data_IF_716237179696
#
_entry.id   IF_716237179696
#
_cell.length_a   1.000
_cell.length_b   1.000
_cell.length_c   1.000
_cell.angle_alpha   90.00
_cell.angle_beta   90.00
_cell.angle_gamma   90.00
#
_symmetry.space_group_name_H-M   'P 1'
#
loop_
_entity.id
_entity.type
_entity.pdbx_description
1 polymer ?
#
# COMPACT_ATOMS: atom_id res chain seq x y z
N UNK A 1 -3.15 -2.58 -3.81
CA UNK A 1 -3.00 -1.71 -1.90
C UNK A 1 -4.60 -2.18 -1.24
N UNK A 2 -5.84 -1.81 -1.65
CA UNK A 2 -6.66 -1.20 -1.16
C UNK A 2 -7.73 -2.63 -1.74
N UNK A 3 -7.63 -3.29 -2.37
CA UNK A 3 -8.14 -4.75 -2.78
C UNK A 3 -7.60 -5.61 -1.88
N UNK A 4 -6.07 -5.70 -1.67
CA UNK A 4 -5.47 -6.55 -0.49
C UNK A 4 -5.70 -6.46 0.60
N UNK A 5 -5.76 -5.12 1.12
CA UNK A 5 -6.53 -5.07 2.85
C UNK A 5 -7.70 -5.68 2.78
N UNK A 6 -8.65 -5.43 1.67
CA UNK A 6 -9.96 -5.70 1.63
C UNK A 6 -10.49 -7.10 1.67
N UNK A 7 -9.14 -8.72 1.96
CA UNK A 7 -9.10 -9.37 0.98
C UNK A 7 -8.84 -10.39 2.37
N UNK A 8 -7.49 -9.78 3.30
CA UNK A 8 -6.85 -10.22 3.57
C UNK A 8 -6.77 -9.30 5.20
N UNK A 9 -7.20 -8.42 5.37
CA UNK A 9 -7.20 -7.79 6.82
C UNK A 9 -5.82 -7.05 7.04
N UNK A 10 -5.05 -7.38 6.62
CA UNK A 10 -3.48 -7.17 6.60
C UNK A 10 -2.66 -6.74 5.67
N UNK A 11 -1.69 -5.85 5.33
CA UNK A 11 -0.93 -5.98 3.98
C UNK A 11 0.51 -6.00 4.62
N UNK A 12 1.42 -6.24 4.00
CA UNK A 12 2.69 -6.41 3.99
C UNK A 12 3.49 -5.56 2.74
N UNK A 13 4.09 -4.17 3.26
CA UNK A 13 5.09 -3.71 2.16
C UNK A 13 6.45 -3.71 2.43
N UNK A 14 7.21 -4.22 1.74
CA UNK A 14 8.81 -4.37 1.23
C UNK A 14 8.74 -3.58 0.00
N UNK A 15 10.41 -2.85 0.86
CA UNK A 15 11.27 -2.26 -0.42
C UNK A 15 13.00 -2.57 -0.20
N UNK A 16 13.67 -1.97 -1.31
CA UNK A 16 14.65 -1.69 -0.84
C UNK A 16 15.26 -0.84 -2.13
N UNK A 17 16.35 0.00 -0.61
CA UNK A 17 16.82 1.55 -1.28
C UNK A 17 16.36 2.22 -1.87
N UNK A 18 16.23 2.63 -3.03
CA UNK A 18 15.41 3.87 -3.61
C UNK A 18 13.85 3.46 -3.20
N UNK A 19 13.77 2.39 -3.59
CA UNK A 19 11.65 2.46 -3.57
C UNK A 19 11.20 2.28 -2.15
N UNK A 20 12.21 2.20 -0.51
CA UNK A 20 11.67 2.31 0.35
C UNK A 20 11.22 4.45 0.38
N UNK A 21 11.21 4.96 -0.12
CA UNK A 21 10.30 6.43 -0.25
C UNK A 21 9.12 5.78 -1.19
N UNK A 22 9.00 5.03 -2.05
CA UNK A 22 7.59 4.72 -2.21
C UNK A 22 6.70 4.27 -1.23
N UNK A 23 7.61 3.14 -0.67
CA UNK A 23 6.53 2.34 0.26
C UNK A 23 6.52 3.39 1.42
N UNK A 24 6.66 4.23 2.41
CA UNK A 24 6.39 5.24 3.19
C UNK A 24 5.79 6.16 2.35
N UNK A 25 5.54 6.62 1.65
CA UNK A 25 4.89 7.72 1.40
C UNK A 25 3.36 7.20 0.18
N UNK A 26 3.19 5.37 0.12
CA UNK A 26 1.88 5.11 0.17
C UNK A 26 1.29 4.74 1.60
N UNK A 27 2.28 4.52 2.64
CA UNK A 27 1.68 4.03 3.88
C UNK A 27 1.21 5.08 4.60
N UNK A 28 1.63 6.00 4.44
CA UNK A 28 1.47 7.52 4.73
C UNK A 28 0.04 8.16 4.15
N UNK A 29 -0.05 8.37 3.14
CA UNK A 29 -1.32 8.25 2.14
C UNK A 29 -2.11 7.06 2.67
N UNK A 30 -2.00 5.97 2.93
CA UNK A 30 -3.48 5.29 3.55
C UNK A 30 -3.57 5.47 4.86
N UNK A 31 -2.70 5.38 5.82
CA UNK A 31 -3.04 6.11 7.31
C UNK A 31 -3.44 7.41 7.35
N UNK A 32 -3.57 8.28 6.62
CA UNK A 32 -3.86 10.10 6.68
C UNK A 32 -5.10 9.75 5.63
N UNK A 33 -5.50 9.09 4.76
CA UNK A 33 -6.99 8.99 4.72
C UNK A 33 -7.60 8.22 5.39
N UNK A 34 -7.23 8.25 6.80
CA UNK A 34 -8.03 6.62 7.22
C UNK A 34 -8.31 5.55 6.90
N UNK A 35 -8.06 5.16 6.20
CA UNK A 35 -7.77 3.25 4.91
C UNK A 35 -7.24 2.17 5.80
N UNK A 36 -5.60 2.65 6.51
CA UNK A 36 -5.29 2.12 7.25
C UNK A 36 -4.73 2.23 8.82
N UNK A 37 -4.44 1.34 9.33
CA UNK A 37 -3.37 1.40 10.45
C UNK A 37 -2.40 1.06 10.25
N UNK A 38 -0.87 1.16 11.67
CA UNK A 38 0.08 0.56 11.71
C UNK A 38 -0.31 -0.11 12.45
N UNK A 39 0.48 -1.34 11.82
CA UNK A 39 0.91 -2.58 13.14
C UNK A 39 2.17 -2.54 13.58
N UNK A 40 2.99 -2.31 12.35
CA UNK A 40 4.84 -2.51 12.64
C UNK A 40 5.43 -1.82 11.40
N UNK A 41 6.87 -1.35 11.89
CA UNK A 41 7.29 -0.48 10.42
C UNK A 41 9.13 -1.29 11.46
N UNK A 42 9.45 -1.72 10.33
CA UNK A 42 11.42 -2.58 10.36
C UNK A 42 12.05 -2.11 9.46
N UNK A 43 13.34 -1.72 9.94
CA UNK A 43 14.25 -1.37 8.82
C UNK A 43 15.35 -2.62 9.31
N UNK A 44 15.98 -2.72 7.86
CA UNK A 44 17.01 -3.68 7.81
C UNK A 44 18.06 -3.46 6.80
N UNK A 45 19.40 -4.33 7.00
CA UNK A 45 19.88 -4.09 5.69
C UNK A 45 20.25 -5.62 4.79
N UNK A 46 20.15 -5.92 3.83
CA UNK A 46 19.74 -6.80 3.22
C UNK A 46 20.94 -6.72 2.42
N UNK A 47 22.25 -7.84 2.36
CA UNK A 47 23.42 -8.01 1.48
C UNK A 47 22.93 -8.87 0.15
N UNK A 48 23.15 -7.67 -1.24
CA UNK A 48 23.03 -8.26 -2.13
C UNK A 48 24.22 -8.25 -3.25
N UNK A 49 24.19 -9.37 -4.00
CA UNK A 49 25.36 -9.81 -4.61
C UNK A 49 25.15 -8.80 -6.21
N UNK A 50 26.05 -7.78 -6.34
CA UNK A 50 26.37 -6.87 -7.70
C UNK A 50 27.00 -8.07 -8.54
N UNK A 51 26.33 -8.44 -9.40
CA UNK A 51 26.91 -9.18 -10.62
C UNK A 51 27.53 -7.92 -11.42
N UNK A 52 27.16 -6.86 -11.62
CA UNK A 52 28.61 -6.26 -12.49
C UNK A 52 29.36 -5.85 -11.49
N UNK A 53 29.61 -5.78 -10.71
CA UNK A 53 30.79 -5.44 -9.67
C UNK A 53 31.64 -6.74 -8.64
N UNK A 54 30.68 -7.63 -8.93
CA UNK A 54 31.55 -9.21 -8.28
C UNK A 54 31.51 -8.56 -6.65
N UNK A 55 31.04 -8.11 -5.83
CA UNK A 55 30.96 -7.43 -4.70
C UNK A 55 29.90 -7.41 -4.03
N UNK A 56 29.38 -8.02 -2.70
CA UNK A 56 28.14 -7.70 -1.88
C UNK A 56 28.52 -6.65 -1.32
N UNK A 57 26.90 -6.23 -1.84
CA UNK A 57 26.66 -4.71 -1.36
C UNK A 57 25.29 -4.81 -0.34
N UNK A 58 25.54 -3.61 0.41
CA UNK A 58 24.48 -3.89 1.81
C UNK A 58 23.17 -2.69 1.08
N UNK A 59 22.15 -3.14 1.33
CA UNK A 59 20.87 -2.66 0.52
C UNK A 59 19.81 -2.52 1.91
N UNK A 60 19.73 -0.99 2.02
CA UNK A 60 18.52 -0.65 3.46
C UNK A 60 17.54 -1.49 2.24
N UNK A 61 16.69 -2.38 3.61
CA UNK A 61 15.51 -2.80 3.54
C UNK A 61 14.40 -2.28 4.32
N UNK A 62 12.87 -2.03 3.87
CA UNK A 62 12.00 -1.34 5.12
C UNK A 62 10.84 -2.34 4.71
N UNK A 63 10.07 -3.15 5.95
CA UNK A 63 9.20 -3.66 5.60
C UNK A 63 7.46 -2.87 6.94
N UNK A 64 6.59 -2.74 6.32
CA UNK A 64 5.62 -2.18 6.82
C UNK A 64 4.32 -2.78 6.77
N UNK A 65 4.06 -3.15 8.17
CA UNK A 65 3.02 -3.86 8.50
C UNK A 65 1.34 -3.22 7.84
N UNK A 66 0.63 -3.15 7.55
CA UNK A 66 -0.29 -2.20 7.64
C UNK A 66 -1.99 -3.09 8.18
N UNK A 67 -2.58 -2.77 9.16
CA UNK A 67 -4.20 -3.34 9.07
C UNK A 67 -5.47 -2.39 8.40
N UNK A 68 -6.47 -3.70 8.36
CA UNK A 68 -7.65 -2.02 7.93
C UNK A 68 -7.89 -1.47 9.17
N UNK A 69 -8.34 -0.03 9.14
CA UNK A 69 -8.93 0.77 9.53
C UNK A 69 -10.53 0.21 10.10
N UNK A 70 -10.90 1.15 11.49
CA UNK A 70 -12.25 1.03 11.26
C UNK A 70 -12.96 1.33 10.00
N UNK A 71 -12.47 2.59 9.71
CA UNK A 71 -13.35 3.44 8.59
C UNK A 71 -13.28 3.05 7.43
N UNK A 72 -12.29 2.08 6.58
CA UNK A 72 -11.92 1.28 5.63
C UNK A 72 -13.66 1.45 4.80
N UNK A 73 -14.42 0.26 5.43
CA UNK A 73 -15.53 0.32 4.85
C UNK A 73 -16.28 1.17 4.52
N UNK A 74 -16.22 2.15 5.35
CA UNK A 74 -17.14 3.41 4.95
C UNK A 74 -16.79 4.64 4.11
N UNK A 75 -15.34 4.36 3.90
CA UNK A 75 -14.53 5.18 2.91
C UNK A 75 -14.71 4.22 1.34
N UNK A 76 -14.34 3.07 1.45
CA UNK A 76 -14.00 2.30 0.57
C UNK A 76 -15.99 2.09 -0.47
N UNK A 77 -17.03 2.48 0.72
CA UNK A 77 -18.44 2.67 -0.26
C UNK A 77 -18.89 4.47 -0.27
N UNK A 78 -18.09 5.15 0.58
CA UNK A 78 -18.07 6.69 -0.21
C UNK A 78 -17.34 6.49 -1.65
N UNK A 79 -16.25 5.98 -1.61
CA UNK A 79 -15.86 6.46 -3.04
C UNK A 79 -16.02 5.48 -3.96
N UNK A 80 -16.93 4.68 -3.96
CA UNK A 80 -17.38 3.97 -4.97
C UNK A 80 -19.19 4.44 -5.43
N UNK A 81 -19.55 5.38 -4.11
CA UNK A 81 -20.77 6.31 -4.86
C UNK A 81 -20.01 7.04 -5.16
N UNK A 82 -18.87 7.69 -5.12
CA UNK A 82 -18.89 8.78 -6.00
C UNK A 82 -18.13 8.70 -7.21
N UNK A 83 -17.74 7.31 -7.40
CA UNK A 83 -17.09 6.96 -8.98
C UNK A 83 -18.16 6.28 -9.28
N UNK A 84 -18.92 6.49 -9.21
CA UNK A 84 -21.03 6.16 -9.72
C UNK A 84 -21.57 7.50 -9.85
N UNK A 85 -21.71 8.20 -11.03
CA UNK A 85 -22.61 8.73 -11.84
C UNK A 85 -22.52 8.29 -13.40
N UNK A 86 -23.52 7.81 -13.86
CA UNK A 86 -23.96 7.98 -15.23
C UNK A 86 -23.29 6.73 -16.79
N UNK A 87 -24.16 5.61 -15.95
CA UNK A 87 -24.50 4.43 -16.75
C UNK A 87 -26.21 3.93 -16.70
N UNK A 88 -27.36 5.02 -17.02
CA UNK A 88 -28.57 4.75 -17.28
C UNK A 88 -29.10 6.07 -17.73
N UNK A 89 -28.72 6.15 -19.16
CA UNK A 89 -29.44 7.11 -19.92
C UNK A 89 -29.41 6.36 -21.76
N UNK A 90 -29.73 5.78 -21.12
CA UNK A 90 -30.05 5.00 -23.00
C UNK A 90 -31.23 3.95 -23.31
N UNK A 91 -32.12 3.91 -22.76
CA UNK A 91 -33.24 3.21 -23.46
C UNK A 91 -34.97 3.89 -22.99
N UNK A 92 -35.09 4.35 -24.26
CA UNK A 92 -36.20 5.07 -24.23
C UNK A 92 -36.94 6.08 -24.36
N UNK A 93 -37.17 6.53 -26.07
CA UNK A 93 -38.24 6.65 -26.70
C UNK A 93 -38.29 6.83 -27.96
#
# INVERSE_FOLDING_TARGET
MQRYIEQHNEVELSALGMAITTVVTIAEILKNNGLAIEKKVSTSTVGMKDENRGRVVQKAKIEIVLGKSEKFDAIMKMNAAILAPEAVAEAKK
#
